data_IF_075230218856
#
_entry.id   IF_075230218856
#
_cell.length_a   1.000
_cell.length_b   1.000
_cell.length_c   1.000
_cell.angle_alpha   90.00
_cell.angle_beta   90.00
_cell.angle_gamma   90.00
#
_symmetry.space_group_name_H-M   'P 1'
#
loop_
_entity.id
_entity.type
_entity.pdbx_description
1 polymer ?
#
# COMPACT_ATOMS: atom_id res chain seq x y z
N UNK A 1 -18.34 25.12 -21.46
CA UNK A 1 -18.44 26.26 -20.37
C UNK A 1 -20.31 26.39 -20.50
N UNK A 2 -20.57 26.17 -18.98
CA UNK A 2 -21.98 26.32 -18.96
C UNK A 2 -21.84 27.89 -18.30
N UNK A 3 -23.11 28.64 -18.80
CA UNK A 3 -23.56 30.03 -18.61
C UNK A 3 -24.63 29.41 -17.92
N UNK A 4 -24.68 30.29 -16.73
CA UNK A 4 -26.16 30.12 -15.61
C UNK A 4 -26.64 31.35 -15.63
N UNK A 5 -27.86 31.80 -15.00
CA UNK A 5 -28.48 32.92 -14.58
C UNK A 5 -28.79 32.95 -12.73
N UNK A 6 -27.85 34.01 -11.99
CA UNK A 6 -27.94 33.75 -10.72
C UNK A 6 -28.39 35.74 -10.44
N UNK A 7 -29.60 35.50 -9.90
CA UNK A 7 -30.34 36.93 -9.71
C UNK A 7 -30.44 37.98 -10.71
N UNK A 8 -30.64 37.28 -12.27
CA UNK A 8 -30.71 38.35 -13.59
C UNK A 8 -29.21 38.32 -14.21
N UNK A 9 -28.35 37.90 -13.56
CA UNK A 9 -26.76 38.28 -14.17
C UNK A 9 -26.49 37.16 -14.83
N UNK A 10 -26.16 37.23 -15.72
CA UNK A 10 -25.09 35.99 -16.85
C UNK A 10 -23.35 35.67 -16.24
N UNK A 11 -23.85 34.18 -15.24
CA UNK A 11 -22.80 33.91 -14.79
C UNK A 11 -21.69 32.97 -15.37
N UNK A 12 -20.69 33.46 -15.46
CA UNK A 12 -19.78 31.97 -16.21
C UNK A 12 -19.10 31.11 -15.06
N UNK A 13 -19.49 29.74 -14.55
CA UNK A 13 -18.39 29.23 -14.25
C UNK A 13 -17.28 28.97 -14.87
N UNK A 14 -16.21 29.35 -14.40
CA UNK A 14 -14.61 29.48 -15.38
C UNK A 14 -14.06 28.41 -13.84
N UNK A 15 -13.99 27.06 -14.17
CA UNK A 15 -13.59 26.42 -13.25
C UNK A 15 -11.51 27.24 -12.33
N UNK A 16 -11.54 27.32 -11.34
CA UNK A 16 -10.64 27.93 -10.96
C UNK A 16 -9.42 27.12 -11.23
N UNK A 17 -8.40 27.25 -12.35
CA UNK A 17 -7.41 26.34 -12.64
C UNK A 17 -6.62 26.93 -11.40
N UNK A 18 -6.68 25.30 -10.23
CA UNK A 18 -5.45 25.66 -9.13
C UNK A 18 -4.74 25.48 -9.55
N UNK A 19 -3.65 26.21 -10.12
CA UNK A 19 -2.62 26.63 -9.92
C UNK A 19 -1.74 25.76 -9.64
N UNK A 20 -1.39 24.78 -10.62
CA UNK A 20 -0.08 23.61 -10.02
C UNK A 20 0.78 24.23 -9.28
N UNK A 21 0.97 24.10 -8.14
CA UNK A 21 2.36 23.86 -7.31
C UNK A 21 3.03 23.37 -7.85
N UNK A 22 4.40 23.88 -8.44
CA UNK A 22 5.35 22.78 -9.32
C UNK A 22 5.37 21.47 -8.98
N UNK A 23 5.04 20.54 -9.40
CA UNK A 23 4.78 19.59 -9.63
C UNK A 23 6.23 18.83 -8.92
N UNK A 24 6.33 18.10 -7.59
CA UNK A 24 7.40 17.49 -7.00
C UNK A 24 7.97 16.46 -8.17
N UNK A 25 9.59 16.96 -8.54
CA UNK A 25 9.97 16.09 -9.62
C UNK A 25 9.92 14.54 -9.29
N UNK A 26 9.74 14.48 -8.13
CA UNK A 26 9.78 12.84 -7.22
C UNK A 26 8.01 12.67 -6.72
N UNK A 27 7.87 11.33 -6.15
CA UNK A 27 7.11 10.88 -5.53
C UNK A 27 7.24 10.47 -4.29
N UNK A 28 6.40 10.23 -3.64
CA UNK A 28 6.54 9.92 -2.29
C UNK A 28 7.35 8.70 -2.20
N UNK A 29 7.70 7.50 -3.07
CA UNK A 29 8.06 6.51 -3.49
C UNK A 29 9.87 6.75 -3.71
N UNK A 30 10.07 7.98 -4.02
CA UNK A 30 11.27 8.59 -4.61
C UNK A 30 11.24 8.18 -5.93
N UNK A 31 10.29 8.05 -6.99
CA UNK A 31 10.23 7.64 -8.36
C UNK A 31 10.45 8.82 -9.08
N UNK A 32 10.23 9.12 -9.97
CA UNK A 32 10.16 10.46 -11.04
C UNK A 32 8.87 10.59 -11.70
N UNK A 33 8.37 11.52 -11.03
CA UNK A 33 6.82 12.15 -11.17
C UNK A 33 6.62 12.02 -12.70
N UNK A 34 5.44 11.30 -12.90
CA UNK A 34 4.86 11.30 -14.24
C UNK A 34 4.40 12.65 -14.44
N UNK A 35 4.60 13.38 -15.70
CA UNK A 35 4.46 14.69 -16.05
C UNK A 35 2.49 14.23 -16.42
N UNK A 36 1.78 13.18 -16.88
CA UNK A 36 0.84 12.78 -17.29
C UNK A 36 0.41 11.98 -16.27
N UNK A 37 -0.87 12.63 -15.51
CA UNK A 37 -1.68 12.33 -14.58
C UNK A 37 -3.00 12.25 -14.68
N UNK A 38 -2.95 12.08 -15.70
CA UNK A 38 -4.24 11.83 -16.70
C UNK A 38 -4.82 10.13 -16.08
N UNK A 39 -6.66 9.81 -15.80
CA UNK A 39 -6.79 9.04 -14.66
C UNK A 39 -6.57 7.63 -15.75
N UNK A 40 -5.73 6.83 -15.66
CA UNK A 40 -6.01 5.39 -16.60
C UNK A 40 -7.25 4.40 -15.90
N UNK A 41 -6.89 3.30 -17.07
CA UNK A 41 -8.06 2.41 -16.98
C UNK A 41 -6.94 1.16 -16.16
N UNK A 42 -7.17 0.94 -14.59
CA UNK A 42 -7.07 -0.38 -14.14
C UNK A 42 -6.51 -1.23 -14.89
N UNK A 43 -5.00 -1.63 -14.73
CA UNK A 43 -4.53 -2.88 -15.52
C UNK A 43 -5.15 -4.62 -14.76
N UNK A 44 -5.04 -5.24 -15.45
CA UNK A 44 -6.14 -6.90 -14.76
C UNK A 44 -5.03 -7.08 -13.25
N UNK A 45 -3.66 -7.52 -13.40
CA UNK A 45 -2.24 -7.15 -12.53
C UNK A 45 -2.68 -6.47 -11.10
N UNK A 46 -2.77 -7.83 -9.84
CA UNK A 46 -3.38 -6.63 -8.85
C UNK A 46 -1.51 -7.29 -7.53
N UNK A 47 -2.13 -6.12 -6.44
CA UNK A 47 -1.09 -6.59 -5.64
C UNK A 47 -2.50 -6.97 -4.22
N UNK A 48 -1.80 -8.27 -3.81
CA UNK A 48 -3.08 -8.54 -2.79
C UNK A 48 -2.30 -8.13 -1.43
N UNK A 49 -2.81 -7.82 -0.18
CA UNK A 49 -2.44 -7.31 1.31
C UNK A 49 -3.11 -8.18 2.23
N UNK A 50 -2.84 -8.61 2.97
CA UNK A 50 -3.24 -9.12 4.21
C UNK A 50 -3.80 -8.18 4.85
N UNK A 51 -3.85 -6.76 5.31
CA UNK A 51 -4.47 -5.98 5.89
C UNK A 51 -4.63 -5.07 5.40
N UNK A 52 -5.86 -3.94 6.16
CA UNK A 52 -6.32 -2.45 4.98
C UNK A 52 -5.33 -1.23 5.70
N UNK A 53 -4.59 -1.60 7.12
CA UNK A 53 -3.14 -0.91 6.95
C UNK A 53 -1.92 -1.47 6.53
N UNK A 54 -1.86 -2.25 5.77
CA UNK A 54 -1.23 -2.50 4.57
C UNK A 54 -0.89 -1.71 3.67
N UNK A 55 -2.60 -2.22 3.04
CA UNK A 55 -2.82 -1.55 1.45
C UNK A 55 -2.99 0.30 1.68
N UNK A 56 -3.17 0.71 3.20
CA UNK A 56 -3.05 2.52 3.50
C UNK A 56 -1.65 2.74 3.23
N UNK A 57 -0.85 2.03 4.01
CA UNK A 57 0.45 2.51 3.72
C UNK A 57 1.18 2.32 2.51
N UNK A 58 1.08 1.69 1.51
CA UNK A 58 1.28 1.29 0.16
C UNK A 58 0.78 2.20 -0.40
N UNK A 59 -0.37 2.67 -0.25
CA UNK A 59 -0.81 3.92 -1.08
C UNK A 59 -0.53 4.63 -0.48
N UNK A 60 -0.21 4.95 0.79
CA UNK A 60 0.62 6.30 0.96
C UNK A 60 2.04 6.95 0.56
N UNK A 61 2.31 5.61 0.20
CA UNK A 61 3.73 5.96 -0.42
C UNK A 61 3.88 5.72 -1.57
N UNK A 62 3.46 4.81 -2.35
CA UNK A 62 3.50 4.35 -4.02
C UNK A 62 2.27 4.35 -4.56
N UNK A 63 1.31 5.31 -4.14
CA UNK A 63 -0.24 5.25 -4.81
C UNK A 63 0.08 5.68 -5.93
N UNK A 64 0.99 7.26 -6.51
CA UNK A 64 1.38 7.86 -7.69
C UNK A 64 1.92 7.12 -8.67
N UNK A 65 2.75 5.90 -7.85
CA UNK A 65 3.42 5.20 -9.06
C UNK A 65 2.29 4.36 -9.58
N UNK A 66 1.88 3.65 -8.61
CA UNK A 66 0.65 2.25 -8.71
C UNK A 66 -0.88 3.17 -9.82
N UNK A 67 -0.79 4.37 -9.58
CA UNK A 67 -1.76 4.68 -10.43
C UNK A 67 -1.11 5.08 -12.32
N UNK A 68 0.20 5.69 -11.81
CA UNK A 68 0.35 5.50 -13.30
C UNK A 68 0.92 4.46 -14.04
N UNK A 69 1.05 3.31 -13.10
CA UNK A 69 1.10 1.84 -13.97
C UNK A 69 0.03 0.89 -14.10
N UNK A 70 -1.38 2.00 -13.06
CA UNK A 70 -2.61 1.14 -13.15
C UNK A 70 -2.76 -0.07 -12.68
N UNK A 71 -2.09 0.00 -11.49
CA UNK A 71 -1.88 -1.57 -10.46
C UNK A 71 -3.04 -0.46 -9.45
N UNK A 72 -4.02 -1.94 -9.03
CA UNK A 72 -4.45 -1.71 -8.20
C UNK A 72 -4.13 -2.78 -7.12
N UNK A 73 -4.23 -2.17 -5.24
CA UNK A 73 -3.95 -2.76 -4.02
C UNK A 73 -5.21 -3.27 -3.81
N UNK A 74 -5.42 -4.37 -3.54
CA UNK A 74 -6.32 -4.83 -2.37
C UNK A 74 -6.61 -5.83 -1.33
N UNK A 75 -7.22 -5.58 -0.60
CA UNK A 75 -7.14 -6.13 0.68
C UNK A 75 -7.50 -7.38 0.44
N UNK A 76 -7.10 -8.44 1.73
CA UNK A 76 -7.36 -9.81 1.21
C UNK A 76 -8.41 -9.86 2.16
N UNK A 77 -9.72 -10.45 2.46
CA UNK A 77 -10.40 -10.73 3.72
C UNK A 77 -9.90 -12.29 4.53
N UNK A 78 -8.81 -12.18 4.85
CA UNK A 78 -7.84 -13.88 5.32
C UNK A 78 -7.62 -14.01 4.68
N UNK A 79 -5.89 -14.82 4.70
CA UNK A 79 -4.87 -15.18 4.06
C UNK A 79 -5.14 -17.18 4.14
N UNK A 80 -6.45 -17.49 4.49
CA UNK A 80 -6.87 -18.98 5.03
C UNK A 80 -6.70 -20.00 3.64
N UNK A 81 -7.49 -18.84 2.49
CA UNK A 81 -7.63 -19.65 1.18
C UNK A 81 -6.86 -19.38 0.20
N UNK A 82 -5.73 -18.48 0.58
CA UNK A 82 -4.97 -17.78 -1.05
C UNK A 82 -5.30 -18.85 -2.18
N UNK A 83 -4.54 -20.14 -2.05
CA UNK A 83 -4.69 -21.13 -2.98
C UNK A 83 -5.69 -21.47 -4.02
N UNK A 84 -6.62 -20.89 -3.04
CA UNK A 84 -8.42 -20.90 -3.67
C UNK A 84 -8.74 -19.50 -4.41
N UNK A 85 -8.13 -18.85 -3.70
CA UNK A 85 -8.20 -17.21 -4.15
C UNK A 85 -7.58 -16.50 -5.61
N UNK A 86 -6.25 -17.41 -5.61
CA UNK A 86 -5.32 -17.29 -6.19
C UNK A 86 -5.89 -18.32 -7.88
N UNK A 87 -6.53 -19.63 -7.46
CA UNK A 87 -6.82 -20.48 -8.59
C UNK A 87 -8.36 -19.29 -8.96
N UNK A 88 -9.04 -18.87 -8.67
CA UNK A 88 -10.22 -17.89 -9.01
C UNK A 88 -9.67 -16.91 -10.00
N UNK A 89 -8.31 -15.93 -9.73
CA UNK A 89 -8.19 -15.06 -9.88
C UNK A 89 -7.48 -15.47 -11.35
N UNK A 90 -7.04 -16.49 -11.48
CA UNK A 90 -6.69 -16.94 -12.96
C UNK A 90 -5.23 -16.30 -13.40
N UNK A 91 -3.98 -16.64 -12.61
CA UNK A 91 -3.15 -15.58 -12.86
C UNK A 91 -2.23 -15.70 -14.03
N UNK A 92 -1.91 -15.07 -15.15
CA UNK A 92 -1.40 -15.53 -16.18
C UNK A 92 -0.66 -13.91 -16.80
N UNK A 93 0.31 -14.09 -18.00
CA UNK A 93 1.15 -13.22 -18.26
C UNK A 93 1.01 -11.80 -18.55
N UNK A 94 -0.28 -11.71 -18.58
CA UNK A 94 -0.84 -10.59 -18.75
C UNK A 94 -1.30 -10.00 -17.30
N UNK A 95 -1.71 -10.67 -16.54
CA UNK A 95 -2.56 -11.15 -15.71
C UNK A 95 -1.74 -11.48 -14.49
N UNK A 96 -0.69 -10.52 -13.52
CA UNK A 96 -0.02 -11.13 -12.59
C UNK A 96 -0.43 -10.74 -11.13
N UNK A 97 -0.03 -11.56 -10.54
CA UNK A 97 -0.66 -11.20 -8.74
C UNK A 97 0.66 -10.93 -7.96
N UNK A 98 0.72 -9.91 -7.32
CA UNK A 98 1.39 -9.88 -6.66
C UNK A 98 0.84 -9.90 -5.07
N UNK A 99 1.54 -10.78 -3.74
CA UNK A 99 1.14 -10.97 -2.50
C UNK A 99 2.15 -10.51 -0.93
N UNK A 100 1.50 -9.91 -0.35
CA UNK A 100 2.13 -9.23 0.87
C UNK A 100 1.61 -9.58 2.18
N UNK A 101 2.35 -10.70 2.58
CA UNK A 101 1.89 -11.63 3.59
C UNK A 101 2.41 -10.72 5.17
N UNK A 102 1.56 -10.45 6.01
CA UNK A 102 2.45 -10.77 7.51
C UNK A 102 3.20 -11.80 7.77
N UNK A 103 4.50 -11.35 8.23
CA UNK A 103 5.61 -12.24 9.01
C UNK A 103 5.11 -13.85 8.59
N UNK A 104 5.97 -14.42 7.73
CA UNK A 104 6.12 -15.69 7.31
C UNK A 104 6.98 -16.36 8.05
N UNK A 105 6.84 -16.77 9.19
CA UNK A 105 7.60 -17.35 10.09
C UNK A 105 7.89 -19.26 9.79
N UNK A 106 9.07 -20.00 9.55
CA UNK A 106 9.04 -20.90 9.19
C UNK A 106 8.61 -21.95 9.84
N UNK A 107 7.63 -23.02 9.25
CA UNK A 107 6.35 -23.97 9.88
C UNK A 107 5.26 -23.29 10.25
N UNK A 108 4.90 -21.80 10.06
CA UNK A 108 3.50 -21.21 10.33
C UNK A 108 2.48 -21.54 9.33
N UNK A 109 1.74 -21.23 9.91
CA UNK A 109 0.55 -21.19 8.73
C UNK A 109 0.33 -20.62 7.71
N UNK A 110 0.70 -19.68 7.31
CA UNK A 110 1.13 -18.00 6.37
C UNK A 110 2.17 -18.91 5.73
N UNK A 111 3.29 -19.63 6.06
CA UNK A 111 4.17 -20.14 4.81
C UNK A 111 4.19 -21.78 4.52
N UNK A 112 2.76 -22.35 5.24
CA UNK A 112 2.27 -23.36 4.67
C UNK A 112 0.86 -22.70 3.39
N UNK A 113 0.32 -22.44 3.46
CA UNK A 113 -0.50 -21.65 2.86
C UNK A 113 0.21 -20.69 1.60
N UNK A 114 1.33 -20.03 1.46
CA UNK A 114 2.38 -19.41 0.39
C UNK A 114 2.82 -20.93 -0.17
N UNK A 115 3.15 -21.69 0.27
CA UNK A 115 4.07 -23.00 -0.14
C UNK A 115 2.68 -23.76 -1.06
N UNK A 116 1.64 -23.68 -0.93
CA UNK A 116 0.40 -24.12 -1.93
C UNK A 116 0.15 -23.51 -3.42
N UNK A 117 0.67 -21.88 -3.46
CA UNK A 117 0.89 -21.28 -4.65
C UNK A 117 2.05 -22.02 -5.29
N UNK A 118 2.20 -22.72 -6.51
CA UNK A 118 2.97 -22.60 -7.12
C UNK A 118 2.77 -21.81 -8.71
N UNK A 119 2.85 -20.97 -8.92
CA UNK A 119 2.13 -20.25 -10.30
C UNK A 119 3.58 -19.62 -10.29
N UNK A 120 4.26 -19.38 -11.52
CA UNK A 120 4.98 -18.39 -12.13
C UNK A 120 4.43 -16.95 -12.41
N UNK A 121 3.30 -16.65 -12.26
CA UNK A 121 2.73 -15.39 -12.29
C UNK A 121 2.42 -14.74 -11.11
N UNK A 122 2.40 -15.68 -10.17
CA UNK A 122 2.32 -14.96 -8.30
C UNK A 122 3.27 -14.86 -7.88
N UNK A 123 3.90 -13.89 -7.36
CA UNK A 123 5.36 -13.92 -6.55
C UNK A 123 4.19 -13.51 -5.16
N UNK A 124 4.85 -14.00 -4.43
CA UNK A 124 4.79 -13.83 -2.44
C UNK A 124 5.62 -13.49 -1.96
N UNK A 125 5.30 -12.24 -1.33
CA UNK A 125 6.37 -11.52 -0.28
C UNK A 125 5.83 -11.44 0.99
N UNK A 126 6.63 -11.19 2.13
CA UNK A 126 6.49 -10.95 3.56
C UNK A 126 7.03 -9.32 4.45
N UNK A 127 7.25 -9.40 4.90
CA UNK A 127 7.73 -8.36 5.93
C UNK A 127 7.88 -9.04 7.29
N UNK A 128 8.93 -8.95 8.09
CA UNK A 128 9.56 -9.23 9.39
C UNK A 128 8.46 -8.09 10.88
N UNK A 129 7.55 -7.96 10.63
CA UNK A 129 7.06 -6.88 11.27
C UNK A 129 5.70 -8.25 11.71
N UNK A 130 5.39 -7.99 13.36
CA UNK A 130 4.30 -7.99 13.96
C UNK A 130 3.45 -7.52 13.79
N UNK A 131 3.09 -6.54 12.86
CA UNK A 131 1.86 -5.71 12.12
C UNK A 131 2.57 -4.50 11.93
N UNK A 132 1.94 -3.78 10.64
CA UNK A 132 3.03 -2.94 9.49
C UNK A 132 3.40 -1.88 10.36
N UNK A 133 2.34 -1.35 11.50
CA UNK A 133 3.15 -0.43 12.53
C UNK A 133 4.52 -0.03 12.30
N UNK A 134 4.64 -0.90 12.74
CA UNK A 134 6.38 -1.31 13.16
C UNK A 134 7.70 -1.15 11.48
N UNK A 135 7.04 -1.41 10.66
CA UNK A 135 7.98 -0.28 9.02
C UNK A 135 7.55 0.75 9.10
N UNK A 136 6.55 1.54 9.72
CA UNK A 136 6.77 3.11 10.01
C UNK A 136 8.38 3.40 10.99
N UNK A 137 9.60 4.13 10.52
CA UNK A 137 10.25 3.97 11.20
C UNK A 137 9.72 4.86 12.77
N UNK A 138 10.19 4.64 13.96
CA UNK A 138 10.11 5.44 14.53
C UNK A 138 10.48 6.58 14.68
N UNK A 139 11.23 7.66 14.18
CA UNK A 139 11.76 8.63 13.84
C UNK A 139 10.74 9.45 13.01
N UNK A 140 10.29 8.86 12.29
CA UNK A 140 9.16 9.80 11.50
C UNK A 140 7.97 10.20 12.49
N UNK A 141 7.53 9.13 13.64
CA UNK A 141 6.17 9.40 14.07
C UNK A 141 6.98 10.41 15.49
N UNK A 142 8.38 10.12 15.43
CA UNK A 142 8.48 11.20 17.12
C UNK A 142 8.92 9.95 18.18
N UNK A 143 8.83 9.03 18.13
CA UNK A 143 9.19 8.04 18.75
C UNK A 143 10.43 7.74 19.10
N UNK A 144 11.15 7.19 19.99
CA UNK A 144 12.60 6.34 20.07
C UNK A 144 12.78 5.14 19.41
N UNK A 145 11.67 3.92 19.77
CA UNK A 145 11.12 3.35 19.51
C UNK A 145 9.94 1.95 19.26
N UNK A 146 9.36 1.36 18.72
CA UNK A 146 8.81 0.11 19.26
C UNK A 146 8.32 -0.46 20.19
N UNK A 147 7.61 -0.50 21.08
CA UNK A 147 7.58 -0.67 22.71
C UNK A 147 7.72 -2.46 21.91
N UNK A 148 8.40 -3.09 22.94
CA UNK A 148 7.94 -4.84 23.16
C UNK A 148 6.66 -5.30 23.53
N UNK A 149 5.75 -6.10 22.83
CA UNK A 149 4.70 -6.30 23.30
C UNK A 149 4.59 -8.08 23.69
N UNK A 150 4.15 -8.37 25.03
CA UNK A 150 4.61 -10.34 25.18
C UNK A 150 3.75 -10.62 24.27
N UNK A 151 3.87 -11.89 24.10
CA UNK A 151 2.88 -12.79 23.44
C UNK A 151 1.67 -13.07 24.09
N UNK A 152 0.43 -12.97 23.54
CA UNK A 152 -0.83 -13.01 23.88
C UNK A 152 -1.29 -11.89 24.71
N UNK A 153 -1.35 -10.38 24.85
CA UNK A 153 -1.28 -9.27 24.47
C UNK A 153 -1.61 -8.63 23.30
N UNK A 154 -2.74 -7.99 23.07
CA UNK A 154 -2.78 -7.16 21.44
C UNK A 154 -2.37 -6.58 21.37
N UNK A 155 -1.27 -6.46 20.39
CA UNK A 155 -0.27 -5.87 20.24
C UNK A 155 -0.32 -4.32 20.24
N UNK A 156 -1.65 -3.92 19.35
CA UNK A 156 -1.60 -2.34 19.25
C UNK A 156 -2.05 -1.42 20.27
N UNK A 157 -2.95 -2.78 21.33
CA UNK A 157 -3.03 -1.90 22.43
C UNK A 157 -2.09 -1.94 23.45
N UNK A 158 -1.17 -3.36 23.39
CA UNK A 158 -0.17 -3.29 24.67
C UNK A 158 0.79 -2.21 24.06
N UNK A 159 1.21 -1.81 22.85
CA UNK A 159 1.75 -0.44 22.12
C UNK A 159 1.59 1.14 22.23
N UNK A 160 0.48 1.17 22.40
CA UNK A 160 -0.65 2.41 22.51
C UNK A 160 -0.39 2.44 24.71
N UNK A 161 -0.78 1.62 24.67
CA UNK A 161 -0.23 1.60 26.94
C UNK A 161 0.90 2.16 27.12
N UNK A 162 2.11 1.39 26.42
CA UNK A 162 3.58 1.77 26.72
C UNK A 162 3.99 2.97 26.40
N UNK A 163 3.31 3.86 25.06
CA UNK A 163 3.92 4.64 24.70
C UNK A 163 3.07 5.54 25.35
N UNK A 164 2.20 5.40 26.26
CA UNK A 164 1.18 6.54 27.01
C UNK A 164 0.06 6.83 26.14
N UNK A 165 -0.03 6.21 25.30
CA UNK A 165 -1.12 7.25 24.17
C UNK A 165 -2.93 6.86 24.10
N UNK A 166 -3.46 7.55 24.85
CA UNK A 166 -4.55 7.81 25.24
C UNK A 166 -5.90 8.05 23.83
N UNK A 167 -5.49 6.61 23.02
CA UNK A 167 -6.08 6.31 21.75
C UNK A 167 -6.78 5.24 21.24
N UNK A 168 -7.65 5.07 20.19
CA UNK A 168 -7.74 4.13 19.83
C UNK A 168 -7.21 3.70 18.85
N UNK A 169 -7.15 2.21 18.41
CA UNK A 169 -5.85 1.95 17.22
C UNK A 169 -6.06 2.50 16.08
N UNK A 170 -7.53 2.50 15.66
CA UNK A 170 -7.77 3.10 14.21
C UNK A 170 -7.68 4.80 14.37
N UNK A 171 -7.59 5.67 15.77
CA UNK A 171 -7.26 6.92 15.88
C UNK A 171 -5.81 7.18 15.54
N UNK A 172 -4.70 6.27 16.56
CA UNK A 172 -3.82 6.20 16.23
C UNK A 172 -2.62 5.84 14.90
N UNK A 173 -3.60 4.80 14.39
CA UNK A 173 -3.12 4.67 12.92
C UNK A 173 -3.36 5.88 11.95
N UNK A 174 -4.14 6.51 12.14
CA UNK A 174 -4.48 7.77 11.28
C UNK A 174 -3.21 8.75 11.34
N UNK A 175 -3.65 9.07 12.76
CA UNK A 175 -2.11 9.72 13.59
C UNK A 175 -1.06 9.27 12.67
N UNK A 176 -0.28 8.13 13.12
CA UNK A 176 1.09 7.68 12.23
C UNK A 176 0.96 7.45 11.17
N UNK A 177 0.14 7.33 10.08
CA UNK A 177 -0.05 7.36 8.62
C UNK A 177 0.01 8.79 8.36
N UNK A 178 -0.33 9.72 8.98
CA UNK A 178 -0.30 11.07 8.58
C UNK A 178 0.91 11.66 8.43
N UNK A 179 2.21 10.97 9.40
CA UNK A 179 3.49 11.67 9.26
C UNK A 179 4.14 10.82 8.19
N UNK A 180 3.67 9.75 7.76
CA UNK A 180 4.62 9.30 6.48
C UNK A 180 4.57 10.46 5.47
N UNK A 181 5.71 10.68 5.19
CA UNK A 181 5.46 11.27 3.79
C UNK A 181 6.20 10.63 2.62
N UNK A 182 6.96 9.65 2.64
CA UNK A 182 7.91 8.98 1.61
C UNK A 182 8.60 7.86 2.13
N UNK A 183 8.70 6.85 1.19
CA UNK A 183 9.48 5.53 1.53
C UNK A 183 10.76 5.83 2.68
N UNK A 184 11.70 7.14 2.89
CA UNK A 184 12.34 7.31 3.84
C UNK A 184 11.97 7.30 4.89
N UNK A 185 10.76 6.88 5.42
CA UNK A 185 9.99 7.24 6.71
C UNK A 185 9.60 5.77 6.51
N UNK A 186 9.95 4.61 5.80
CA UNK A 186 9.09 3.39 6.27
C UNK A 186 10.79 2.59 6.64
N UNK A 187 10.79 1.42 6.61
CA UNK A 187 11.48 0.39 7.11
C UNK A 187 12.10 -0.22 5.82
N UNK A 188 13.24 -0.60 5.40
CA UNK A 188 13.72 -1.40 4.13
C UNK A 188 13.39 -2.08 3.85
N UNK A 189 13.18 -3.07 4.98
CA UNK A 189 12.14 -4.67 4.66
C UNK A 189 11.26 -4.71 3.49
N UNK A 190 10.30 -3.43 4.66
CA UNK A 190 9.02 -3.38 3.64
C UNK A 190 9.18 -2.85 2.51
N UNK A 191 9.94 -1.56 2.55
CA UNK A 191 10.30 -0.79 0.87
C UNK A 191 10.66 -2.13 0.00
N UNK A 192 11.42 -2.74 0.44
CA UNK A 192 11.87 -4.19 -0.67
C UNK A 192 10.80 -4.95 -0.92
N UNK A 193 10.28 -5.38 0.28
CA UNK A 193 9.30 -6.01 -0.36
C UNK A 193 8.09 -6.09 -1.76
N UNK A 194 7.80 -4.36 -1.15
CA UNK A 194 6.97 -3.64 -2.23
C UNK A 194 7.64 -3.18 -3.64
N UNK A 195 8.51 -2.52 -3.68
CA UNK A 195 9.21 -2.47 -4.77
C UNK A 195 9.48 -3.64 -5.55
N UNK A 196 9.48 -4.76 -5.20
CA UNK A 196 9.53 -6.06 -5.49
C UNK A 196 8.00 -6.72 -6.41
N UNK A 197 7.26 -6.28 -5.63
CA UNK A 197 6.15 -6.65 -5.63
C UNK A 197 5.68 -5.77 -7.06
N UNK A 198 5.48 -4.36 -7.31
CA UNK A 198 5.38 -3.67 -8.23
C UNK A 198 5.85 -4.08 -9.38
N UNK A 199 7.38 -4.36 -9.40
CA UNK A 199 8.12 -4.43 -10.22
C UNK A 199 7.54 -5.57 -11.01
N UNK A 200 7.69 -6.69 -10.03
CA UNK A 200 6.38 -7.93 -10.69
C UNK A 200 5.45 -7.85 -11.49
N UNK A 201 4.53 -7.16 -11.27
CA UNK A 201 3.35 -6.91 -11.47
C UNK A 201 3.40 -5.77 -13.06
N UNK A 202 4.36 -5.01 -12.68
CA UNK A 202 4.40 -4.45 -14.13
C UNK A 202 5.57 -4.62 -14.94
N UNK A 203 5.97 -5.90 -14.93
CA UNK A 203 7.37 -6.50 -15.58
C UNK A 203 6.51 -6.48 -17.37
N UNK A 204 7.08 -5.77 -18.41
CA UNK A 204 6.78 -6.37 -19.63
C UNK A 204 7.05 -7.45 -19.70
N UNK A 205 6.02 -8.11 -20.70
CA UNK A 205 6.01 -9.56 -21.50
C UNK A 205 7.54 -9.37 -22.00
N UNK A 206 8.74 -10.70 -21.83
CA UNK A 206 9.54 -10.92 -22.91
C UNK A 206 8.86 -10.91 -24.23
N UNK A 207 9.65 -9.98 -25.23
CA UNK A 207 9.53 -10.44 -26.07
C UNK A 207 9.93 -11.95 -26.78
N UNK A 208 8.72 -12.51 -27.49
CA UNK A 208 9.14 -13.54 -28.32
C UNK A 208 9.83 -13.24 -29.73
#
# INVERSE_FOLDING_TARGET
PGLFRHEGDLVALRAKLLKKQGASQMTASGSIAAEDTSARVALPSRIWVEGIHDAELIERVWGDDLRYEGIVVEQLEGADDLAAMVREFSPNSHQRLGVLLDHLVDGSKETRIAAQVDDPNVLILDHPYVDIWQAIKPGAIGIQGWPSVPKGESWKEGVLKRLGVAAAPPQFWKHILGKVSSWKDVETPLVNSVEQLIDFVTAAEPAD
#
